data_IF_346114947586
#
_entry.id   IF_346114947586
#
_cell.length_a   1.000
_cell.length_b   1.000
_cell.length_c   1.000
_cell.angle_alpha   90.00
_cell.angle_beta   90.00
_cell.angle_gamma   90.00
#
_symmetry.space_group_name_H-M   'P 1'
#
loop_
_entity.id
_entity.type
_entity.pdbx_description
1 polymer ?
#
# COMPACT_ATOMS: atom_id res chain seq x y z
N UNK A 1 22.08 11.10 -30.23
CA UNK A 1 22.73 11.54 -28.33
C UNK A 1 22.87 10.00 -27.98
N UNK A 2 23.36 9.38 -28.24
CA UNK A 2 23.84 7.98 -27.67
C UNK A 2 23.84 7.66 -26.00
N UNK A 3 22.39 6.97 -25.95
CA UNK A 3 21.72 7.45 -24.59
C UNK A 3 23.00 6.25 -23.58
N UNK A 4 24.04 5.53 -24.26
CA UNK A 4 24.73 4.36 -23.17
C UNK A 4 25.44 5.39 -22.41
N UNK A 5 25.62 5.06 -21.03
CA UNK A 5 26.70 5.33 -19.80
C UNK A 5 27.55 4.45 -20.01
N UNK A 6 28.04 4.88 -20.21
CA UNK A 6 30.06 3.78 -20.45
C UNK A 6 30.24 3.32 -19.22
N UNK A 7 30.18 2.61 -18.35
CA UNK A 7 29.96 2.15 -17.44
C UNK A 7 31.67 0.85 -17.25
N UNK A 8 32.19 0.90 -18.01
CA UNK A 8 33.01 -0.05 -18.48
C UNK A 8 34.47 -0.05 -17.60
N UNK A 9 34.29 1.42 -16.88
CA UNK A 9 35.15 1.78 -16.64
C UNK A 9 35.50 2.15 -15.06
N UNK A 10 34.46 1.81 -14.85
CA UNK A 10 34.09 2.07 -13.23
C UNK A 10 34.17 0.87 -12.25
N UNK A 11 34.95 0.96 -11.16
CA UNK A 11 35.10 0.36 -10.47
C UNK A 11 33.58 -0.49 -9.64
N UNK A 12 33.98 -1.29 -9.11
CA UNK A 12 32.60 -2.55 -8.20
C UNK A 12 31.77 -1.65 -7.71
N UNK A 13 32.94 -1.08 -6.85
CA UNK A 13 32.24 0.19 -5.56
C UNK A 13 31.60 1.16 -5.59
N UNK A 14 32.09 1.53 -7.33
CA UNK A 14 30.98 2.73 -7.53
C UNK A 14 29.64 2.13 -8.30
N UNK A 15 29.69 1.30 -9.25
CA UNK A 15 28.52 0.29 -9.54
C UNK A 15 28.16 0.12 -8.19
N UNK A 16 27.96 -0.75 -7.43
CA UNK A 16 27.27 -0.78 -5.97
C UNK A 16 26.56 0.80 -5.41
N UNK A 17 27.30 1.81 -5.13
CA UNK A 17 27.13 2.55 -5.22
C UNK A 17 25.66 3.44 -5.91
N UNK A 18 25.94 3.31 -7.33
CA UNK A 18 24.91 3.91 -7.74
C UNK A 18 23.49 2.65 -7.80
N UNK A 19 23.52 1.71 -7.81
CA UNK A 19 22.82 0.82 -7.90
C UNK A 19 22.00 1.08 -6.50
N UNK A 20 22.64 1.26 -5.24
CA UNK A 20 22.23 1.92 -4.14
C UNK A 20 21.25 3.47 -4.58
N UNK A 21 21.55 3.85 -5.06
CA UNK A 21 20.80 5.63 -5.58
C UNK A 21 20.16 5.10 -6.27
N UNK A 22 19.78 4.20 -7.13
CA UNK A 22 18.89 4.17 -8.33
C UNK A 22 17.23 3.16 -7.27
N UNK A 23 18.05 2.45 -6.13
CA UNK A 23 16.93 1.29 -5.53
C UNK A 23 16.86 2.57 -4.54
N UNK A 24 17.16 3.48 -4.06
CA UNK A 24 16.60 4.15 -2.92
C UNK A 24 15.70 5.58 -3.64
N UNK A 25 15.72 5.69 -4.95
CA UNK A 25 14.67 6.58 -5.72
C UNK A 25 13.61 5.64 -6.12
N UNK A 26 13.58 4.27 -6.10
CA UNK A 26 12.35 3.50 -6.88
C UNK A 26 11.97 2.69 -5.51
N UNK A 27 12.23 2.57 -4.35
CA UNK A 27 12.55 2.50 -3.29
C UNK A 27 11.30 3.19 -2.48
N UNK A 28 11.54 4.49 -2.14
CA UNK A 28 10.90 5.42 -1.63
C UNK A 28 9.69 5.74 -1.90
N UNK A 29 8.57 4.95 -3.15
CA UNK A 29 7.23 4.80 -3.57
C UNK A 29 6.56 3.82 -2.36
N UNK A 30 6.93 4.39 -1.32
CA UNK A 30 6.43 3.57 0.11
C UNK A 30 4.96 3.49 -0.10
N UNK A 31 4.13 2.79 -0.60
CA UNK A 31 2.80 2.04 -1.08
C UNK A 31 1.25 2.50 -0.27
N UNK A 32 1.89 4.37 0.09
CA UNK A 32 0.69 4.85 1.19
C UNK A 32 -0.26 4.98 0.67
N UNK A 33 -1.08 4.81 -0.45
CA UNK A 33 -2.28 4.51 -0.84
C UNK A 33 -2.70 2.60 -0.68
N UNK A 34 -2.14 1.74 -0.60
CA UNK A 34 -2.17 0.66 -0.34
C UNK A 34 -1.79 0.40 1.28
N UNK A 35 -1.17 0.78 1.90
CA UNK A 35 -1.23 1.71 3.30
C UNK A 35 -2.69 1.97 4.05
N UNK A 36 -2.96 3.09 3.33
CA UNK A 36 -4.39 3.93 3.96
C UNK A 36 -5.62 3.27 3.50
N UNK A 37 -5.15 2.39 2.25
CA UNK A 37 -6.50 0.96 1.83
C UNK A 37 -6.47 0.02 3.40
N UNK A 38 -5.25 -0.29 3.79
CA UNK A 38 -5.55 -1.73 3.94
C UNK A 38 -5.55 -0.89 5.92
N UNK A 39 -5.34 0.06 6.19
CA UNK A 39 -5.77 0.33 7.67
C UNK A 39 -7.15 0.82 7.27
N UNK A 40 -7.81 1.55 6.23
CA UNK A 40 -9.04 2.09 6.15
C UNK A 40 -9.70 0.64 6.13
N UNK A 41 -9.79 -0.48 5.35
CA UNK A 41 -10.58 -1.31 5.42
C UNK A 41 -10.44 -2.36 6.89
N UNK A 42 -9.64 -2.15 7.77
CA UNK A 42 -9.34 -2.80 9.20
C UNK A 42 -9.73 -1.71 9.86
N UNK A 43 -9.92 -0.62 10.10
CA UNK A 43 -10.67 0.59 10.94
C UNK A 43 -12.26 0.47 10.34
N UNK A 44 -12.65 0.13 9.34
CA UNK A 44 -14.26 0.50 8.56
C UNK A 44 -14.66 -0.65 9.28
N UNK A 45 -14.10 -2.32 8.82
CA UNK A 45 -14.51 -3.84 9.86
C UNK A 45 -14.84 -3.56 11.27
N UNK A 46 -13.88 -2.91 12.25
CA UNK A 46 -13.93 -2.55 13.09
C UNK A 46 -15.31 -1.83 13.87
N UNK A 47 -15.40 -0.85 12.84
CA UNK A 47 -16.38 0.43 13.44
C UNK A 47 -17.51 -0.28 13.09
N UNK A 48 -17.91 -1.38 12.10
CA UNK A 48 -18.97 -1.70 11.54
C UNK A 48 -19.41 -2.65 12.81
N UNK A 49 -18.61 -3.22 13.26
CA UNK A 49 -18.89 -4.26 15.01
C UNK A 49 -19.34 -3.75 16.02
N UNK A 50 -18.11 -2.36 15.97
CA UNK A 50 -18.68 -1.40 17.18
C UNK A 50 -20.32 -1.16 17.05
N UNK A 51 -20.84 -0.79 15.97
CA UNK A 51 -21.70 0.06 15.43
C UNK A 51 -23.00 -0.75 15.20
N UNK A 52 -23.03 -2.18 15.29
CA UNK A 52 -23.89 -2.96 14.83
C UNK A 52 -24.20 -3.63 16.54
N UNK A 53 -23.16 -4.30 17.59
CA UNK A 53 -23.15 -4.55 18.52
C UNK A 53 -23.79 -3.29 19.15
N UNK A 54 -23.59 -2.18 19.93
CA UNK A 54 -23.85 -1.03 20.40
C UNK A 54 -25.63 -0.98 19.67
N UNK A 55 -26.07 -1.56 18.66
CA UNK A 55 -27.35 -1.36 18.26
C UNK A 55 -27.96 0.27 17.28
N UNK A 56 -26.82 0.77 17.52
CA UNK A 56 -27.03 2.26 16.51
C UNK A 56 -26.84 2.06 15.19
N UNK A 57 -26.61 0.53 14.79
CA UNK A 57 -26.97 0.49 13.48
C UNK A 57 -27.39 -0.92 13.35
N UNK A 58 -28.69 -0.99 12.12
CA UNK A 58 -29.33 -2.24 11.88
C UNK A 58 -28.23 -3.05 11.42
N UNK A 59 -28.67 -4.69 11.76
CA UNK A 59 -27.37 -5.69 11.67
C UNK A 59 -27.83 -6.01 9.85
N UNK A 60 -28.86 -5.47 9.02
CA UNK A 60 -29.08 -5.69 7.91
C UNK A 60 -27.78 -4.78 7.11
N UNK A 61 -27.74 -3.39 7.22
CA UNK A 61 -27.21 -2.06 7.12
C UNK A 61 -25.71 -2.79 7.25
N UNK A 62 -25.56 -3.57 8.26
CA UNK A 62 -24.31 -4.00 8.80
C UNK A 62 -23.56 -4.78 8.16
N UNK A 63 -24.69 -5.77 7.52
CA UNK A 63 -24.35 -6.63 6.82
C UNK A 63 -23.99 -6.68 5.20
N UNK A 64 -24.32 -5.20 4.35
CA UNK A 64 -23.98 -4.50 3.07
C UNK A 64 -22.53 -3.88 3.30
N UNK A 65 -22.71 -3.71 4.37
CA UNK A 65 -20.99 -2.27 4.74
C UNK A 65 -20.34 -3.68 4.68
N UNK A 66 -20.12 -4.70 5.53
CA UNK A 66 -19.29 -6.17 6.17
C UNK A 66 -18.66 -6.60 4.32
N UNK A 67 -20.44 -6.55 3.58
CA UNK A 67 -19.64 -7.51 2.36
C UNK A 67 -18.86 -6.24 1.56
N UNK A 68 -18.92 -5.27 0.94
CA UNK A 68 -18.38 -4.26 0.52
C UNK A 68 -17.21 -4.31 0.94
N UNK A 69 -16.80 -4.15 2.33
CA UNK A 69 -15.58 -3.69 2.58
C UNK A 69 -14.96 -5.54 2.93
N UNK A 70 -14.79 -6.55 2.45
CA UNK A 70 -14.58 -7.46 2.15
C UNK A 70 -14.49 -7.61 0.59
N UNK A 71 -15.14 -7.04 -0.19
CA UNK A 71 -14.66 -6.88 -1.66
C UNK A 71 -13.74 -5.78 -1.15
N UNK A 72 -13.83 -4.70 -0.81
CA UNK A 72 -12.47 -3.78 -1.03
C UNK A 72 -11.52 -4.11 -0.26
N UNK A 73 -11.47 -5.72 0.03
CA UNK A 73 -10.10 -5.97 1.11
C UNK A 73 -9.37 -6.39 0.21
N UNK A 74 -9.39 -6.84 -1.28
CA UNK A 74 -8.80 -7.35 -2.45
C UNK A 74 -8.53 -6.23 -3.27
N UNK A 75 -8.33 -5.57 -3.43
CA UNK A 75 -8.31 -3.86 -4.33
C UNK A 75 -6.68 -3.63 -3.20
#
# INVERSE_FOLDING_TARGET
MDGTMDLTAKTELELRAMEREIAKQHLDKFPYLSLAWGLGNLTCWIAVWVLCLNGILPLWLGFIIATVNVAASYL
#
